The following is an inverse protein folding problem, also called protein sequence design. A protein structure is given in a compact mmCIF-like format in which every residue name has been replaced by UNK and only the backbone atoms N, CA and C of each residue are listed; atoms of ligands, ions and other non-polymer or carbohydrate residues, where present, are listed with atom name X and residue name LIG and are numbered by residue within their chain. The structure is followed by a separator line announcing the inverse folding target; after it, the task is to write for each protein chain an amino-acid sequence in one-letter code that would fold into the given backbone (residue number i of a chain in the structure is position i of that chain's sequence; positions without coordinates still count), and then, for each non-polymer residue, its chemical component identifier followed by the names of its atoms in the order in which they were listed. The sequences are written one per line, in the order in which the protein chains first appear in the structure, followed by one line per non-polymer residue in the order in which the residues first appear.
data_IF_586035164340
#
_entry.id   IF_586035164340
#
_cell.length_a   1.000
_cell.length_b   1.000
_cell.length_c   1.000
_cell.angle_alpha   90.00
_cell.angle_beta   90.00
_cell.angle_gamma   90.00
#
_symmetry.space_group_name_H-M   'P 1'
#
loop_
_entity.id
_entity.type
_entity.pdbx_description
1 polymer ?
#
# COMPACT_ATOMS: atom_id res chain seq x y z
N UNK A 1 5.61 1.53 9.88
CA UNK A 1 4.77 2.97 10.53
C UNK A 1 3.66 2.95 9.60
N UNK A 2 2.40 3.00 10.24
CA UNK A 2 1.08 3.50 9.38
C UNK A 2 0.35 4.44 9.82
N UNK A 3 0.20 5.37 8.98
CA UNK A 3 0.19 6.80 9.19
C UNK A 3 -1.61 6.90 9.42
N UNK A 4 -2.53 5.32 8.94
CA UNK A 4 -3.47 5.52 8.80
C UNK A 4 -4.47 6.28 7.89
N UNK A 5 -5.59 7.07 8.07
CA UNK A 5 -6.61 7.45 7.19
C UNK A 5 -7.08 8.73 7.74
N UNK A 6 -7.30 9.33 7.04
CA UNK A 6 -8.46 10.51 6.91
C UNK A 6 -9.71 10.51 7.23
N UNK A 7 -10.08 9.23 6.97
CA UNK A 7 -12.01 8.68 7.31
C UNK A 7 -12.26 7.28 7.14
N UNK A 8 -13.07 6.89 7.79
CA UNK A 8 -13.71 5.76 7.60
C UNK A 8 -14.47 5.23 6.09
N UNK A 9 -14.36 4.24 5.41
CA UNK A 9 -15.25 3.72 3.91
C UNK A 9 -16.29 2.79 4.95
N UNK A 10 -17.21 3.31 4.61
CA UNK A 10 -18.95 1.89 5.04
C UNK A 10 -18.42 0.46 4.40
N UNK A 11 -18.89 0.18 4.90
CA UNK A 11 -19.04 -1.60 4.30
C UNK A 11 -19.64 -1.47 2.85
N UNK A 12 -20.71 -0.26 2.81
CA UNK A 12 -21.59 -0.74 0.92
C UNK A 12 -20.24 0.07 0.14
N UNK A 13 -19.72 1.21 0.59
CA UNK A 13 -18.67 1.50 -0.22
C UNK A 13 -17.48 0.25 -0.45
N UNK A 14 -17.19 -0.33 0.62
CA UNK A 14 -15.92 -1.15 0.38
C UNK A 14 -16.18 -2.41 -0.30
N UNK A 15 -17.57 -2.64 -0.45
CA UNK A 15 -18.12 -3.68 -1.45
C UNK A 15 -18.52 -3.42 -2.64
N UNK A 16 -18.82 -2.55 -2.83
CA UNK A 16 -19.00 -1.27 -4.10
C UNK A 16 -17.38 -1.89 -4.78
N UNK A 17 -16.44 -1.18 -4.44
CA UNK A 17 -15.07 -0.87 -4.66
C UNK A 17 -14.53 -2.25 -5.17
N UNK A 18 -14.76 -3.34 -4.12
CA UNK A 18 -14.18 -4.74 -4.44
C UNK A 18 -14.55 -5.05 -5.73
N UNK A 19 -16.40 -5.26 -5.88
CA UNK A 19 -17.10 -5.86 -7.01
C UNK A 19 -16.28 -4.97 -8.38
N UNK A 20 -16.13 -3.69 -8.12
CA UNK A 20 -15.35 -3.09 -9.30
C UNK A 20 -14.03 -3.85 -9.58
N UNK A 21 -13.28 -4.83 -9.09
CA UNK A 21 -12.01 -4.18 -8.92
C UNK A 21 -11.03 -3.44 -8.37
N UNK A 22 -11.58 -2.95 -7.68
CA UNK A 22 -10.60 -1.76 -6.87
C UNK A 22 -10.35 -1.97 -5.49
N UNK A 23 -9.37 -1.40 -4.97
CA UNK A 23 -8.52 -1.61 -3.49
C UNK A 23 -9.07 -0.58 -2.37
N UNK A 24 -9.67 -1.32 -1.24
CA UNK A 24 -10.60 -0.17 -0.26
C UNK A 24 -8.68 0.64 0.49
N UNK A 25 -9.29 1.78 1.11
CA UNK A 25 -8.42 2.01 1.97
C UNK A 25 -7.79 1.24 3.13
N UNK A 26 -6.41 1.34 2.95
CA UNK A 26 -6.69 0.00 4.36
C UNK A 26 -5.28 -1.06 3.68
N UNK A 27 -5.62 -1.92 4.62
CA UNK A 27 -4.17 -3.21 4.42
C UNK A 27 -5.05 -4.53 4.14
N UNK A 28 -5.26 -4.55 2.52
CA UNK A 28 -5.91 -6.31 2.42
C UNK A 28 -5.57 -7.35 2.81
N UNK A 29 -6.22 -8.58 3.09
CA UNK A 29 -5.96 -10.07 3.48
C UNK A 29 -4.69 -10.30 3.13
N UNK A 30 -4.03 -11.20 3.87
CA UNK A 30 -2.86 -11.72 3.64
C UNK A 30 -1.77 -11.07 2.75
N UNK A 31 -1.49 -9.75 3.55
CA UNK A 31 -0.22 -9.32 3.15
C UNK A 31 0.64 -8.44 3.81
N UNK A 32 2.13 -8.59 3.72
CA UNK A 32 2.73 -8.80 4.44
C UNK A 32 4.12 -7.80 4.01
N UNK A 33 4.21 -6.85 5.46
CA UNK A 33 4.70 -5.09 5.13
C UNK A 33 5.99 -5.27 5.99
N UNK A 34 6.72 -5.18 6.06
CA UNK A 34 8.17 -5.18 6.66
C UNK A 34 9.10 -3.64 6.32
N UNK A 35 9.68 -2.69 7.36
CA UNK A 35 10.68 -2.02 7.25
C UNK A 35 9.81 -0.39 6.25
N UNK A 36 9.23 -0.15 6.77
CA UNK A 36 8.01 1.00 5.81
C UNK A 36 7.41 1.65 6.62
N UNK A 37 6.91 3.19 5.59
CA UNK A 37 6.00 3.85 5.79
C UNK A 37 4.94 3.54 4.99
N UNK A 38 3.60 3.69 5.29
CA UNK A 38 2.50 3.83 4.77
C UNK A 38 1.92 5.45 5.32
N UNK A 39 2.02 5.82 4.56
CA UNK A 39 0.87 7.33 4.38
C UNK A 39 -0.22 7.17 4.38
N UNK A 40 -1.36 8.50 4.17
CA UNK A 40 -2.65 8.09 4.86
C UNK A 40 -3.18 7.81 3.45
N UNK A 41 -4.32 7.30 3.71
CA UNK A 41 -5.16 7.21 2.72
C UNK A 41 -4.87 5.78 1.77
N UNK A 42 -3.41 5.56 1.95
CA UNK A 42 -3.10 4.51 1.22
C UNK A 42 -3.90 2.55 0.97
N UNK A 43 -3.95 2.85 -0.27
CA UNK A 43 -5.12 1.48 -0.57
C UNK A 43 -3.82 -0.02 -1.40
N UNK A 44 -3.38 -1.12 0.19
CA UNK A 44 -2.65 -1.40 -0.41
C UNK A 44 -3.53 -2.55 -0.65
N UNK A 45 -3.13 -3.87 -1.71
CA UNK A 45 -3.94 -5.10 -1.80
C UNK A 45 -4.02 -5.73 -0.82
N UNK A 46 -5.00 -6.95 -2.01
CA UNK A 46 -4.96 -8.65 -1.25
C UNK A 46 -3.43 -9.48 -1.54
N UNK A 47 -2.85 -10.39 -0.49
CA UNK A 47 -1.40 -11.02 -0.73
C UNK A 47 -0.12 -10.24 -0.99
N UNK A 48 -0.41 -9.04 -0.71
CA UNK A 48 1.06 -7.52 -1.22
C UNK A 48 2.28 -7.97 -0.79
N UNK A 49 3.51 -8.17 -0.56
CA UNK A 49 4.38 -7.97 -0.36
C UNK A 49 5.37 -6.81 -0.19
N UNK A 50 5.68 -6.19 0.96
CA UNK A 50 6.62 -4.98 1.03
C UNK A 50 7.59 -5.32 1.91
N UNK A 51 8.98 -5.77 1.28
CA UNK A 51 10.04 -5.80 2.05
C UNK A 51 11.34 -5.36 1.68
N UNK A 52 11.21 -4.55 0.21
CA UNK A 52 12.46 -4.69 -0.05
C UNK A 52 13.83 -5.64 -0.56
N UNK A 53 13.49 -6.53 -0.09
CA UNK A 53 14.43 -8.11 -0.54
C UNK A 53 15.69 -7.69 -1.09
N UNK A 54 15.90 -7.12 -2.24
CA UNK A 54 16.87 -6.81 -2.93
C UNK A 54 17.68 -5.65 -2.00
N UNK A 55 17.33 -5.28 -1.44
CA UNK A 55 18.37 -4.40 -0.25
C UNK A 55 18.48 -3.13 -1.29
N UNK A 56 17.55 -2.38 -1.83
CA UNK A 56 17.64 -0.78 -2.43
C UNK A 56 17.68 -0.21 -1.22
N UNK A 57 18.76 1.22 -1.44
CA UNK A 57 18.78 1.95 -0.66
C UNK A 57 17.85 3.10 -0.87
N UNK A 58 17.87 3.78 -2.43
CA UNK A 58 17.19 4.60 -2.71
C UNK A 58 16.51 4.49 -4.49
N UNK A 59 15.31 4.69 -4.44
CA UNK A 59 14.62 4.57 -5.63
C UNK A 59 13.59 5.67 -5.56
N UNK A 60 12.80 6.09 -6.93
CA UNK A 60 11.69 7.04 -6.85
C UNK A 60 10.83 6.40 -7.80
N UNK A 61 10.03 5.60 -7.91
CA UNK A 61 8.94 4.77 -8.42
C UNK A 61 7.57 5.37 -7.97
N UNK A 62 7.32 7.10 -8.59
CA UNK A 62 6.04 7.45 -8.38
C UNK A 62 4.65 6.93 -8.86
N UNK A 63 5.07 6.13 -10.17
CA UNK A 63 3.89 5.44 -10.96
C UNK A 63 3.24 3.91 -10.25
N UNK A 64 4.47 3.42 -9.23
CA UNK A 64 4.19 2.41 -8.78
C UNK A 64 3.60 2.78 -7.43
N UNK A 65 3.26 4.37 -7.08
CA UNK A 65 2.66 4.83 -5.88
C UNK A 65 3.96 4.76 -4.96
N UNK A 66 5.27 4.27 -4.84
CA UNK A 66 5.90 4.40 -3.52
C UNK A 66 7.60 5.19 -3.85
N UNK A 67 8.47 5.20 -2.99
CA UNK A 67 9.64 5.69 -3.41
C UNK A 67 10.53 4.84 -1.65
N UNK A 68 12.13 4.59 -2.01
CA UNK A 68 12.80 4.28 -1.35
C UNK A 68 13.82 5.03 -0.50
N UNK A 69 13.56 5.25 0.34
CA UNK A 69 14.89 5.96 1.11
C UNK A 69 15.69 5.57 2.33
N UNK A 70 16.53 5.43 2.24
CA UNK A 70 17.69 4.48 3.55
C UNK A 70 17.06 2.78 3.51
N UNK A 71 17.04 2.41 2.55
CA UNK A 71 16.38 0.98 2.25
C UNK A 71 15.03 0.55 3.12
N UNK A 72 14.03 2.24 3.52
CA UNK A 72 12.83 2.23 3.96
C UNK A 72 11.80 2.22 2.58
N UNK A 73 10.97 1.70 2.46
CA UNK A 73 9.74 1.70 1.51
C UNK A 73 8.77 2.99 2.25
N UNK A 74 8.52 3.80 1.40
CA UNK A 74 7.30 4.89 1.57
C UNK A 74 6.28 4.63 0.67
N UNK A 75 5.53 4.18 0.76
CA UNK A 75 4.12 4.30 0.22
C UNK A 75 3.39 5.31 0.32
N UNK A 76 2.79 6.68 -0.35
CA UNK A 76 2.54 7.65 -0.31
C UNK A 76 1.32 7.72 -0.58
N UNK A 77 0.59 8.81 0.42
CA UNK A 77 -0.50 9.17 0.45
C UNK A 77 -1.49 8.96 -0.99
N UNK A 78 -2.92 8.38 -0.70
CA UNK A 78 -3.77 8.15 -1.32
C UNK A 78 -3.10 6.95 -2.79
N UNK A 79 -2.07 6.33 -2.84
CA UNK A 79 -1.67 5.28 -3.37
C UNK A 79 -2.15 4.04 -3.51
N UNK A 80 -2.17 3.55 -4.68
CA UNK A 80 -2.92 1.85 -5.04
C UNK A 80 -2.06 1.25 -5.30
N UNK A 81 -1.22 0.57 -4.29
CA UNK A 81 -0.80 -1.10 -4.72
C UNK A 81 -1.55 -2.46 -4.60
N UNK A 82 -1.63 -3.08 -6.06
CA UNK A 82 -2.23 -3.82 -6.48
C UNK A 82 -2.16 -4.80 -5.97
N UNK A 83 -3.14 -5.95 -5.83
CA UNK A 83 -3.06 -7.16 -5.56
C UNK A 83 -1.79 -8.38 -5.81
N UNK A 84 -1.28 -9.02 -5.14
CA UNK A 84 -0.23 -9.92 -5.31
C UNK A 84 1.36 -9.28 -5.76
N UNK A 85 1.03 -7.54 -5.57
CA UNK A 85 2.22 -7.14 -5.90
C UNK A 85 3.47 -7.35 -4.74
N UNK A 86 4.91 -7.47 -5.69
CA UNK A 86 6.00 -7.63 -4.38
C UNK A 86 7.35 -6.51 -4.64
N UNK A 87 7.23 -6.21 -3.73
CA UNK A 87 8.03 -4.58 -3.25
C UNK A 87 9.58 -5.11 -2.49
#
# INVERSE_FOLDING_TARGET
MMMGADGYQTDAEIASLLENGKVPIGVGENTKIRKCIIDKNAKIGRNVIIANADGVEEADRPEEGFYIRSGIVVVVKNATIKDGTVI
#
